data_IF_153378730623
#
_entry.id   IF_153378730623
#
_cell.length_a   1.000
_cell.length_b   1.000
_cell.length_c   1.000
_cell.angle_alpha   90.00
_cell.angle_beta   90.00
_cell.angle_gamma   90.00
#
_symmetry.space_group_name_H-M   'P 1'
#
loop_
_entity.id
_entity.type
_entity.pdbx_description
1 polymer ?
#
# COMPACT_ATOMS: atom_id res chain seq x y z
N UNK A 1 14.33 55.39 5.44
CA UNK A 1 14.41 55.62 3.74
C UNK A 1 12.93 55.40 3.85
N UNK A 2 11.99 56.10 3.23
CA UNK A 2 10.27 55.91 2.50
C UNK A 2 9.84 55.64 3.07
N UNK A 3 8.53 56.52 3.80
CA UNK A 3 7.55 57.25 2.57
C UNK A 3 6.12 56.35 3.47
N UNK A 4 4.90 57.27 3.42
CA UNK A 4 4.45 57.98 3.78
C UNK A 4 2.60 57.73 4.22
N UNK A 5 2.50 58.73 5.58
CA UNK A 5 1.42 59.54 5.56
C UNK A 5 0.02 58.88 5.03
N UNK A 6 -1.26 59.16 6.07
CA UNK A 6 -2.06 60.13 6.12
C UNK A 6 -3.68 59.66 5.28
N UNK A 7 -5.00 59.43 5.77
CA UNK A 7 -5.46 60.05 6.93
C UNK A 7 -7.00 60.44 6.43
N UNK A 8 -8.00 60.58 7.15
CA UNK A 8 -9.61 60.93 6.91
C UNK A 8 -10.21 59.75 6.51
N UNK A 9 -11.37 59.87 7.21
CA UNK A 9 -12.24 60.32 8.25
C UNK A 9 -13.65 60.70 7.41
N UNK A 10 -14.37 60.30 7.63
CA UNK A 10 -15.86 60.91 8.09
C UNK A 10 -17.05 60.74 8.33
N UNK A 11 -18.40 60.67 8.63
CA UNK A 11 -19.27 60.34 9.29
C UNK A 11 -20.41 60.18 8.94
N UNK A 12 -21.29 59.54 9.06
CA UNK A 12 -22.71 59.13 9.12
C UNK A 12 -23.89 58.17 9.44
N UNK A 13 -24.62 58.48 10.28
CA UNK A 13 -25.94 57.47 10.99
C UNK A 13 -27.09 58.13 10.43
N UNK A 14 -28.04 57.24 10.11
CA UNK A 14 -29.21 57.37 10.19
C UNK A 14 -29.85 56.19 9.70
N UNK A 15 -30.50 55.19 10.16
CA UNK A 15 -31.79 54.60 10.95
C UNK A 15 -32.52 54.48 10.06
N UNK A 16 -33.32 53.13 9.70
CA UNK A 16 -34.71 52.92 9.38
C UNK A 16 -35.26 51.78 10.05
N UNK A 17 -36.49 51.40 10.93
CA UNK A 17 -37.09 50.55 11.96
C UNK A 17 -37.81 49.33 11.38
N UNK A 18 -37.22 48.03 11.78
CA UNK A 18 -38.81 47.57 12.34
C UNK A 18 -39.08 46.41 10.98
N UNK A 19 -38.81 45.19 10.70
CA UNK A 19 -39.51 44.06 11.55
C UNK A 19 -39.59 42.48 12.29
N UNK A 20 -39.69 41.97 12.89
CA UNK A 20 -39.85 41.22 13.68
C UNK A 20 -39.59 39.68 13.07
N UNK A 21 -38.35 38.63 12.88
CA UNK A 21 -38.66 37.06 12.80
C UNK A 21 -38.06 36.95 13.75
N UNK A 22 -38.38 35.85 14.84
CA UNK A 22 -38.10 35.51 15.77
C UNK A 22 -37.02 33.99 15.12
N UNK A 23 -35.75 34.33 15.40
CA UNK A 23 -35.01 33.29 14.79
C UNK A 23 -34.39 33.15 16.29
N UNK A 24 -34.56 31.87 16.87
CA UNK A 24 -33.73 31.11 18.02
C UNK A 24 -32.02 31.25 17.78
N UNK A 25 -31.35 31.72 18.64
CA UNK A 25 -29.77 32.07 18.91
C UNK A 25 -28.81 31.09 18.58
N UNK A 26 -28.45 31.51 17.73
CA UNK A 26 -26.96 31.18 16.93
C UNK A 26 -25.95 31.99 18.15
N UNK A 27 -26.01 31.35 19.35
CA UNK A 27 -25.41 31.93 19.95
C UNK A 27 -23.40 30.87 19.98
N UNK A 28 -22.72 32.13 19.28
CA UNK A 28 -21.45 31.59 19.43
C UNK A 28 -20.57 30.28 19.55
N UNK A 29 -20.44 29.47 18.76
CA UNK A 29 -19.36 27.90 18.73
C UNK A 29 -18.30 28.99 18.98
N UNK A 30 -18.03 29.28 20.23
CA UNK A 30 -16.60 29.44 21.14
C UNK A 30 -15.69 28.37 20.24
N UNK A 31 -14.64 28.57 20.15
CA UNK A 31 -13.58 27.58 19.74
C UNK A 31 -13.65 26.10 21.02
N UNK A 32 -13.91 25.22 20.30
CA UNK A 32 -13.67 24.44 20.95
C UNK A 32 -12.90 23.54 20.02
N UNK A 33 -11.39 23.52 20.84
CA UNK A 33 -10.21 22.82 20.58
C UNK A 33 -10.99 21.27 19.87
N UNK A 34 -11.18 21.66 18.66
CA UNK A 34 -11.37 20.46 18.02
C UNK A 34 -10.30 19.70 17.66
N UNK A 35 -9.94 18.84 18.05
CA UNK A 35 -8.62 17.78 17.36
C UNK A 35 -9.19 17.41 16.15
N UNK A 36 -8.98 18.07 14.98
CA UNK A 36 -8.88 17.40 13.71
C UNK A 36 -9.07 16.16 13.75
N UNK A 37 -10.27 15.35 13.48
CA UNK A 37 -10.05 14.20 13.56
C UNK A 37 -9.69 13.42 12.51
N UNK A 38 -7.88 13.09 12.16
CA UNK A 38 -7.75 12.54 11.27
C UNK A 38 -8.38 11.49 11.19
N UNK A 39 -9.64 10.96 10.91
CA UNK A 39 -9.99 9.42 10.45
C UNK A 39 -8.87 8.84 9.79
N UNK A 40 -8.18 8.11 10.74
CA UNK A 40 -7.53 7.18 9.67
C UNK A 40 -8.03 6.48 8.66
N UNK A 41 -7.53 6.91 7.41
CA UNK A 41 -8.75 6.55 5.90
C UNK A 41 -9.63 7.44 5.86
N UNK A 42 -9.12 8.34 4.69
CA UNK A 42 -10.34 8.79 3.80
C UNK A 42 -10.55 7.01 2.74
N UNK A 43 -11.29 6.63 2.42
CA UNK A 43 -11.24 5.25 1.52
C UNK A 43 -10.01 5.67 0.48
N UNK A 44 -9.31 5.12 0.04
CA UNK A 44 -8.45 5.21 -1.42
C UNK A 44 -9.48 5.27 -2.68
N UNK A 45 -9.54 6.40 -3.38
CA UNK A 45 -9.91 6.50 -4.85
C UNK A 45 -9.80 5.69 -5.46
N UNK A 46 -10.80 5.21 -6.60
CA UNK A 46 -10.46 4.25 -7.72
C UNK A 46 -9.01 4.84 -8.39
N UNK A 47 -8.87 4.09 -8.96
CA UNK A 47 -7.18 4.50 -9.87
C UNK A 47 -8.01 4.88 -10.89
N UNK A 48 -6.79 5.92 -11.55
CA UNK A 48 -7.46 6.52 -12.85
C UNK A 48 -6.72 5.49 -14.24
N UNK A 49 -7.51 5.32 -14.93
CA UNK A 49 -7.13 4.69 -16.17
C UNK A 49 -6.12 5.60 -17.05
N UNK A 50 -4.69 4.69 -17.34
CA UNK A 50 -3.50 5.29 -17.86
C UNK A 50 -3.00 5.55 -17.01
N UNK A 51 -2.95 6.03 -15.54
CA UNK A 51 -1.59 6.17 -14.57
C UNK A 51 -0.78 5.40 -14.65
N UNK A 52 0.42 5.61 -13.85
CA UNK A 52 1.24 4.99 -12.93
C UNK A 52 1.12 4.78 -11.74
N UNK A 53 0.82 3.41 -11.43
CA UNK A 53 1.60 2.83 -9.66
C UNK A 53 2.29 2.47 -9.35
N UNK A 54 3.27 2.95 -8.43
CA UNK A 54 4.46 2.85 -8.22
C UNK A 54 4.40 2.20 -6.68
N UNK A 55 5.16 0.48 -6.23
CA UNK A 55 5.36 0.28 -5.30
C UNK A 55 6.29 0.74 -4.18
N UNK A 56 5.64 1.94 -3.49
CA UNK A 56 6.90 2.59 -2.47
C UNK A 56 7.23 1.43 -0.86
N UNK A 57 8.34 1.47 -0.65
CA UNK A 57 8.90 1.41 0.40
C UNK A 57 9.64 2.33 1.60
N UNK A 58 8.88 2.45 2.74
CA UNK A 58 9.51 3.48 3.50
C UNK A 58 8.38 4.65 3.30
N UNK A 59 8.33 6.16 4.34
CA UNK A 59 7.18 6.95 4.10
C UNK A 59 8.48 8.39 4.63
N UNK A 60 9.54 7.89 3.87
CA UNK A 60 10.65 9.01 3.86
C UNK A 60 11.56 9.41 5.15
N UNK A 61 10.62 9.31 6.72
CA UNK A 61 11.26 9.65 7.93
C UNK A 61 12.20 9.31 8.36
N UNK A 62 12.63 7.89 8.03
CA UNK A 62 13.90 7.60 8.24
C UNK A 62 14.70 6.85 7.08
N UNK A 63 15.98 6.34 7.40
CA UNK A 63 16.88 5.79 6.53
C UNK A 63 15.96 3.75 6.66
N UNK A 64 15.83 3.87 5.04
CA UNK A 64 15.89 2.44 4.62
C UNK A 64 16.88 1.35 5.30
N UNK A 65 16.66 0.38 5.56
CA UNK A 65 17.76 -0.87 6.40
C UNK A 65 16.94 -2.34 5.98
N UNK A 66 17.63 -3.44 6.17
CA UNK A 66 17.03 -5.01 6.28
C UNK A 66 15.67 -4.96 7.18
N UNK A 67 15.45 -3.95 7.72
CA UNK A 67 14.38 -3.96 8.69
C UNK A 67 12.72 -4.02 7.62
N UNK A 68 12.14 -4.32 8.55
CA UNK A 68 10.51 -4.49 7.81
C UNK A 68 10.10 -2.84 7.52
N UNK A 69 10.24 -2.13 6.94
CA UNK A 69 9.17 -1.12 6.56
C UNK A 69 8.00 -0.80 6.32
N UNK A 70 7.05 0.38 6.37
CA UNK A 70 5.61 -0.03 5.83
C UNK A 70 6.01 0.37 4.28
N UNK A 71 4.58 0.02 3.05
CA UNK A 71 4.66 -0.09 1.93
C UNK A 71 3.56 0.29 1.76
N UNK A 72 3.10 1.37 -0.03
CA UNK A 72 2.29 2.40 -0.17
C UNK A 72 2.14 2.12 -1.62
N UNK A 73 0.97 2.39 -1.97
CA UNK A 73 0.54 2.14 -3.40
C UNK A 73 0.99 4.17 -3.78
N UNK A 74 1.57 4.20 -4.90
CA UNK A 74 1.30 5.81 -5.33
C UNK A 74 0.82 5.92 -6.40
N UNK A 75 0.45 6.48 -6.86
CA UNK A 75 -0.73 7.16 -8.37
C UNK A 75 -0.10 7.82 -8.82
N UNK A 76 0.11 8.03 -9.85
CA UNK A 76 0.73 9.38 -10.81
C UNK A 76 0.48 9.64 -11.98
N UNK A 77 0.05 10.50 -12.58
CA UNK A 77 -0.46 10.58 -14.01
C UNK A 77 1.05 10.13 -14.93
N UNK A 78 0.59 9.90 -16.36
CA UNK A 78 2.20 9.30 -16.69
C UNK A 78 2.69 10.60 -17.17
N UNK A 79 2.60 12.05 -16.99
CA UNK A 79 3.15 13.18 -17.11
C UNK A 79 4.25 13.49 -15.52
N UNK A 80 4.19 12.65 -14.44
CA UNK A 80 4.62 12.30 -12.92
C UNK A 80 4.17 13.51 -12.41
N UNK A 81 2.56 13.75 -12.42
CA UNK A 81 1.59 14.20 -11.47
C UNK A 81 1.21 13.15 -10.42
N UNK A 82 1.72 13.52 -9.03
CA UNK A 82 1.57 13.06 -7.75
C UNK A 82 -0.39 12.80 -7.84
N UNK A 83 -1.13 11.81 -7.71
CA UNK A 83 -2.23 11.79 -7.58
C UNK A 83 -3.15 11.19 -6.31
N UNK A 84 -2.84 10.55 -5.41
CA UNK A 84 -3.23 9.33 -4.39
C UNK A 84 -1.83 8.73 -3.97
N UNK A 85 -2.14 8.11 -2.56
CA UNK A 85 -1.50 7.23 -2.11
C UNK A 85 -2.20 6.25 -1.29
N UNK A 86 -1.98 5.06 -1.20
CA UNK A 86 -3.06 3.80 -0.95
C UNK A 86 -1.69 2.96 0.04
N UNK A 87 -2.28 3.32 1.23
CA UNK A 87 -1.21 2.78 2.21
C UNK A 87 -2.03 0.80 2.81
N UNK A 88 -0.78 0.15 2.41
CA UNK A 88 -0.56 -1.22 2.80
C UNK A 88 -0.88 -1.55 4.36
N UNK A 89 -1.66 -2.46 4.75
CA UNK A 89 -1.95 -2.83 6.50
C UNK A 89 -0.47 -2.76 7.23
N UNK A 90 -0.37 -2.29 8.13
CA UNK A 90 0.92 -2.29 9.04
C UNK A 90 0.22 -2.67 10.51
N UNK A 91 -1.01 -3.02 10.71
CA UNK A 91 -2.08 -3.49 11.37
C UNK A 91 -2.94 -4.82 10.82
N UNK A 92 -2.53 -6.03 11.65
CA UNK A 92 -4.21 -7.12 11.40
C UNK A 92 -5.17 -6.63 11.48
N UNK A 93 -6.77 -6.88 11.11
CA UNK A 93 -7.55 -6.32 10.82
C UNK A 93 -8.52 -7.72 10.49
N UNK A 94 -9.16 -8.48 11.50
CA UNK A 94 -9.64 -9.83 10.52
C UNK A 94 -8.79 -10.54 9.78
N UNK A 95 -9.13 -10.92 8.88
CA UNK A 95 -8.53 -12.14 7.71
C UNK A 95 -7.20 -11.18 7.16
N UNK A 96 -6.91 -9.72 7.08
CA UNK A 96 -6.19 -8.76 6.37
C UNK A 96 -5.14 -8.81 7.20
N UNK A 97 -3.71 -9.25 6.97
CA UNK A 97 -2.15 -9.06 7.30
C UNK A 97 -1.50 -8.25 7.05
N UNK A 98 -0.53 -7.92 7.69
CA UNK A 98 0.36 -6.63 7.85
C UNK A 98 0.83 -7.63 6.01
N UNK A 99 1.81 -5.78 5.36
CA UNK A 99 2.16 -6.36 4.28
C UNK A 99 3.38 -4.95 4.65
N UNK A 100 4.25 -5.41 4.54
CA UNK A 100 5.63 -4.76 4.89
C UNK A 100 6.86 -5.30 4.04
N UNK A 101 7.85 -4.85 3.72
CA UNK A 101 8.55 -4.42 3.06
C UNK A 101 10.26 -4.86 3.62
N UNK A 102 11.18 -5.88 2.95
CA UNK A 102 12.64 -5.28 3.70
C UNK A 102 13.01 -4.03 2.95
N UNK A 103 13.24 -3.38 3.96
CA UNK A 103 13.44 -1.53 3.59
C UNK A 103 14.52 -1.56 2.17
N UNK A 104 16.00 -2.25 2.43
CA UNK A 104 17.20 -1.87 1.53
C UNK A 104 16.64 -2.89 0.54
N UNK A 105 15.76 -4.14 0.23
CA UNK A 105 15.63 -4.82 -0.48
C UNK A 105 15.40 -3.90 -1.86
N UNK A 106 16.81 -4.75 -3.04
CA UNK A 106 16.40 -4.33 -4.39
C UNK A 106 15.94 -5.71 -5.38
N UNK A 107 15.31 -6.18 -5.07
CA UNK A 107 14.78 -7.86 -5.38
C UNK A 107 13.01 -8.00 -4.92
N UNK A 108 12.36 -6.93 -4.15
CA UNK A 108 11.06 -7.33 -3.94
C UNK A 108 10.28 -6.15 -4.62
N UNK A 109 8.68 -6.14 -4.52
CA UNK A 109 7.48 -5.22 -4.75
C UNK A 109 7.58 -5.17 -6.47
N UNK A 110 8.06 -6.50 -7.42
CA UNK A 110 7.67 -6.61 -8.16
C UNK A 110 5.97 -6.68 -8.51
N UNK A 111 5.38 -6.13 -8.76
CA UNK A 111 4.06 -5.42 -8.28
C UNK A 111 3.45 -5.69 -10.28
N UNK A 112 2.11 -6.42 -10.04
CA UNK A 112 2.01 -6.70 -11.89
C UNK A 112 0.51 -6.10 -11.77
N UNK A 113 -0.17 -6.22 -12.78
CA UNK A 113 -1.60 -5.81 -13.10
C UNK A 113 -2.29 -7.04 -13.85
N UNK A 114 -3.45 -8.18 -13.19
CA UNK A 114 -4.01 -8.80 -13.62
C UNK A 114 -4.36 -9.17 -14.90
N UNK A 115 -4.57 -10.56 -15.70
CA UNK A 115 -4.95 -10.14 -16.72
C UNK A 115 -5.92 -9.92 -17.41
N UNK A 116 -7.34 -9.94 -16.10
CA UNK A 116 -8.61 -9.42 -16.63
C UNK A 116 -8.50 -7.72 -16.60
N UNK A 117 -7.56 -6.94 -15.89
CA UNK A 117 -7.21 -5.96 -15.38
C UNK A 117 -7.65 -5.33 -14.55
N UNK A 118 -8.54 -6.17 -13.12
CA UNK A 118 -9.31 -5.72 -12.45
C UNK A 118 -8.27 -5.35 -11.20
N UNK A 119 -7.44 -6.05 -10.77
CA UNK A 119 -6.36 -5.72 -9.67
C UNK A 119 -4.75 -5.89 -9.89
N UNK A 120 -4.36 -4.77 -8.93
CA UNK A 120 -3.22 -4.91 -8.67
C UNK A 120 -2.81 -6.12 -7.92
N UNK A 121 -1.37 -6.84 -8.18
CA UNK A 121 -1.05 -8.08 -7.08
C UNK A 121 0.55 -7.83 -6.53
N UNK A 122 0.57 -7.64 -5.61
CA UNK A 122 2.10 -6.87 -4.98
C UNK A 122 2.20 -7.96 -3.50
N UNK A 123 3.53 -7.90 -2.93
CA UNK A 123 3.84 -8.72 -2.51
C UNK A 123 4.61 -8.12 -0.73
N UNK A 124 4.81 -8.82 0.35
CA UNK A 124 5.42 -8.46 1.37
C UNK A 124 5.28 -9.41 2.38
N UNK A 125 5.46 -9.18 4.04
CA UNK A 125 5.35 -9.76 4.93
C UNK A 125 4.26 -9.26 6.06
N UNK A 126 3.88 -10.56 6.81
CA UNK A 126 2.94 -10.62 7.56
C UNK A 126 3.90 -10.08 9.28
N UNK A 127 4.35 -8.85 9.29
CA UNK A 127 5.83 -8.66 10.25
C UNK A 127 4.79 -7.20 11.10
N UNK A 128 5.54 -6.65 11.89
CA UNK A 128 5.47 -5.64 12.37
C UNK A 128 6.96 -4.76 11.91
N UNK A 129 6.30 -3.29 11.89
CA UNK A 129 7.41 -2.43 11.39
C UNK A 129 8.63 -2.36 11.68
N UNK A 130 9.38 -2.59 11.84
CA UNK A 130 11.10 -2.66 12.50
C UNK A 130 11.47 -3.95 12.61
N UNK A 131 10.93 -4.83 12.59
CA UNK A 131 11.14 -6.20 12.14
C UNK A 131 12.48 -6.70 11.59
N UNK A 132 13.36 -6.35 12.80
CA UNK A 132 15.37 -6.53 11.93
C UNK A 132 15.22 -7.90 10.42
N UNK A 133 16.25 -7.66 9.61
CA UNK A 133 16.11 -8.60 8.79
C UNK A 133 14.90 -9.44 8.32
N UNK A 134 13.72 -8.44 7.75
CA UNK A 134 12.76 -9.12 7.75
C UNK A 134 12.48 -10.74 6.63
N UNK A 135 13.10 -10.56 5.67
CA UNK A 135 13.67 -11.55 4.25
C UNK A 135 14.17 -12.98 5.20
N UNK A 136 15.04 -12.41 6.47
CA UNK A 136 15.56 -13.75 6.71
C UNK A 136 14.53 -14.80 7.63
N UNK A 137 13.25 -13.99 8.03
CA UNK A 137 11.90 -15.06 8.87
C UNK A 137 11.89 -16.18 8.18
N UNK A 138 11.31 -17.07 9.03
CA UNK A 138 10.84 -18.13 8.47
C UNK A 138 9.44 -17.92 8.05
N UNK A 139 8.75 -18.32 7.15
CA UNK A 139 7.56 -18.19 6.19
C UNK A 139 6.38 -18.55 7.68
N UNK A 140 7.01 -19.69 8.59
CA UNK A 140 5.62 -19.77 9.15
C UNK A 140 5.77 -19.42 10.71
N UNK A 141 6.60 -18.49 11.14
CA UNK A 141 6.29 -17.28 11.80
C UNK A 141 5.88 -15.59 11.38
N UNK A 142 6.58 -16.14 10.21
CA UNK A 142 6.00 -14.46 9.06
C UNK A 142 5.90 -14.41 7.76
N UNK A 143 4.46 -14.73 7.85
CA UNK A 143 3.91 -15.33 6.57
C UNK A 143 4.37 -14.57 5.32
N UNK A 144 4.29 -15.00 4.26
CA UNK A 144 4.57 -14.04 3.15
C UNK A 144 3.11 -13.75 2.89
N UNK A 145 2.97 -12.77 2.53
CA UNK A 145 1.94 -11.64 1.97
C UNK A 145 1.42 -11.36 0.62
N UNK A 146 0.58 -12.02 0.20
CA UNK A 146 0.43 -11.56 -1.14
C UNK A 146 -1.19 -10.67 -0.93
N UNK A 147 -0.94 -9.04 -1.22
CA UNK A 147 -2.03 -8.03 -1.47
C UNK A 147 -2.77 -8.06 -2.86
N UNK A 148 -4.01 -8.15 -3.04
CA UNK A 148 -5.07 -7.98 -4.17
C UNK A 148 -5.46 -6.44 -3.87
N UNK A 149 -5.39 -5.42 -4.74
CA UNK A 149 -5.79 -4.18 -4.77
C UNK A 149 -6.97 -4.36 -5.92
N UNK A 150 -7.69 -4.10 -5.55
CA UNK A 150 -8.89 -3.51 -6.76
C UNK A 150 -8.74 -2.16 -7.51
N UNK A 151 -9.33 -1.93 -8.29
CA UNK A 151 -9.45 -0.86 -9.44
C UNK A 151 -10.12 0.17 -8.47
N UNK A 152 -11.18 0.42 -7.24
CA UNK A 152 -11.55 0.91 -6.63
C UNK A 152 -10.69 1.33 -5.31
N UNK A 153 -9.55 0.70 -5.20
CA UNK A 153 -8.29 1.06 -4.03
C UNK A 153 -8.92 0.19 -3.39
N UNK A 154 -9.53 -0.63 -3.17
CA UNK A 154 -9.87 -2.00 -1.99
C UNK A 154 -8.80 -2.68 -1.85
N UNK A 155 -8.12 -2.76 -0.59
CA UNK A 155 -6.82 -3.74 -0.48
C UNK A 155 -7.42 -4.87 0.39
N UNK A 156 -6.95 -6.01 -0.04
CA UNK A 156 -7.01 -7.13 0.29
C UNK A 156 -5.53 -8.38 0.73
N UNK A 157 -5.09 -8.32 1.51
CA UNK A 157 -4.20 -8.96 2.57
C UNK A 157 -4.27 -10.30 3.15
N UNK A 158 -5.17 -10.90 2.78
CA UNK A 158 -5.69 -12.27 3.28
C UNK A 158 -5.10 -13.60 2.93
N UNK A 159 -4.29 -13.32 1.76
CA UNK A 159 -3.52 -14.52 1.58
C UNK A 159 -2.45 -14.50 1.93
N UNK A 160 -1.53 -15.37 2.89
CA UNK A 160 -0.59 -14.75 3.86
C UNK A 160 0.03 -16.58 3.89
N UNK A 161 1.24 -16.94 3.20
CA UNK A 161 1.90 -18.17 2.99
C UNK A 161 2.39 -18.51 4.05
N UNK A 162 2.40 -19.24 4.84
CA UNK A 162 3.50 -20.42 5.79
C UNK A 162 4.44 -21.11 5.06
N UNK A 163 4.00 -21.27 4.26
CA UNK A 163 5.29 -22.69 3.03
C UNK A 163 5.72 -22.28 2.31
N UNK A 164 5.57 -20.80 1.72
CA UNK A 164 6.36 -20.39 0.68
C UNK A 164 7.81 -19.28 1.09
N UNK A 165 8.29 -19.57 0.27
CA UNK A 165 9.94 -18.40 -0.15
C UNK A 165 10.35 -18.05 1.88
N UNK A 166 10.33 -19.04 2.52
CA UNK A 166 10.86 -19.15 3.91
C UNK A 166 12.43 -18.78 3.89
N UNK A 167 12.81 -17.53 4.65
CA UNK A 167 14.02 -17.49 5.17
C UNK A 167 14.69 -18.60 6.55
N UNK A 168 16.21 -18.28 6.28
CA UNK A 168 16.51 -18.40 7.93
C UNK A 168 17.15 -17.34 8.66
N UNK A 169 17.93 -17.54 9.66
CA UNK A 169 19.03 -17.07 10.17
C UNK A 169 20.09 -16.58 9.33
N UNK A 170 20.64 -17.60 8.59
CA UNK A 170 21.56 -17.54 7.35
C UNK A 170 21.24 -16.86 5.97
N UNK A 171 19.96 -17.54 5.68
CA UNK A 171 19.68 -17.15 4.48
C UNK A 171 18.33 -16.20 4.61
N UNK A 172 18.64 -14.85 3.74
CA UNK A 172 17.53 -13.94 3.40
C UNK A 172 16.84 -14.70 1.89
N UNK A 173 15.36 -14.74 2.36
CA UNK A 173 14.31 -15.39 1.43
C UNK A 173 13.51 -14.31 0.50
N UNK A 174 13.56 -13.47 -0.38
CA UNK A 174 12.95 -12.62 -0.79
C UNK A 174 11.63 -12.74 -1.20
N UNK A 175 10.37 -12.73 -0.96
CA UNK A 175 9.27 -12.60 -1.56
C UNK A 175 9.31 -11.32 -2.89
N UNK A 176 9.29 -12.03 -3.91
CA UNK A 176 9.94 -10.90 -5.13
C UNK A 176 8.86 -10.13 -5.69
N UNK A 177 7.68 -10.85 -6.35
CA UNK A 177 6.87 -10.61 -7.07
C UNK A 177 5.37 -11.30 -7.05
N UNK A 178 4.62 -11.39 -7.67
CA UNK A 178 3.45 -11.62 -7.90
C UNK A 178 2.46 -11.52 -8.67
N UNK A 179 1.69 -12.74 -10.07
CA UNK A 179 0.72 -12.06 -11.03
C UNK A 179 -0.17 -12.97 -10.73
N UNK A 180 -1.04 -12.67 -11.23
CA UNK A 180 -2.58 -13.15 -11.51
C UNK A 180 -3.33 -13.29 -12.73
N UNK A 181 -4.23 -13.69 -12.90
CA UNK A 181 -5.00 -13.72 -14.16
C UNK A 181 -6.49 -12.78 -13.68
N UNK A 182 -6.70 -13.22 -12.91
CA UNK A 182 -7.96 -12.71 -12.08
C UNK A 182 -8.28 -11.89 -10.65
N UNK A 183 -7.16 -11.92 -10.33
CA UNK A 183 -7.39 -11.53 -8.42
C UNK A 183 -7.50 -12.90 -7.65
N UNK A 184 -8.12 -14.01 -8.46
CA UNK A 184 -8.17 -15.55 -7.30
C UNK A 184 -6.99 -16.59 -7.54
N UNK A 185 -6.67 -16.97 -8.81
CA UNK A 185 -5.38 -17.75 -9.14
C UNK A 185 -4.12 -16.66 -9.03
N UNK A 186 -2.99 -16.65 -8.09
CA UNK A 186 -1.96 -16.07 -7.73
C UNK A 186 -0.58 -17.05 -7.73
N UNK A 187 0.02 -16.55 -8.67
CA UNK A 187 1.34 -16.87 -8.67
C UNK A 187 2.13 -16.04 -7.83
N UNK A 188 3.55 -16.67 -7.29
CA UNK A 188 4.51 -15.50 -6.50
C UNK A 188 5.86 -16.54 -6.49
N UNK A 189 6.49 -15.31 -6.81
CA UNK A 189 8.24 -15.71 -7.39
C UNK A 189 9.05 -15.17 -5.73
N UNK A 190 10.01 -16.20 -5.72
CA UNK A 190 10.94 -16.24 -5.06
C UNK A 190 11.95 -16.77 -5.23
N UNK A 191 12.72 -16.81 -3.69
CA UNK A 191 14.23 -17.75 -3.54
C UNK A 191 14.32 -18.21 -2.32
N UNK A 192 15.35 -18.99 -1.61
CA UNK A 192 15.46 -19.89 -1.03
C UNK A 192 14.52 -21.20 -0.86
N UNK A 193 14.39 -21.84 0.58
CA UNK A 193 13.26 -22.45 0.94
C UNK A 193 11.91 -22.14 0.23
N UNK A 194 11.40 -23.37 -0.60
CA UNK A 194 9.94 -22.82 -1.22
C UNK A 194 9.90 -21.76 -2.02
N UNK A 195 11.32 -21.23 -2.70
CA UNK A 195 11.42 -20.54 -3.63
C UNK A 195 11.26 -21.35 -4.60
N UNK A 196 11.40 -20.34 -5.98
CA UNK A 196 10.70 -20.69 -7.61
C UNK A 196 9.48 -20.00 -7.69
N UNK A 197 8.75 -20.78 -8.34
CA UNK A 197 7.45 -20.49 -8.65
C UNK A 197 6.44 -20.99 -7.20
N UNK A 198 5.60 -20.33 -6.65
CA UNK A 198 4.46 -20.42 -5.71
C UNK A 198 2.98 -20.71 -6.05
N UNK A 199 2.06 -21.59 -6.67
CA UNK A 199 0.87 -21.19 -6.54
C UNK A 199 -0.42 -21.47 -5.43
N UNK A 200 -1.14 -20.33 -5.18
CA UNK A 200 -1.79 -20.32 -4.47
C UNK A 200 -3.39 -19.61 -5.24
N UNK A 201 -3.71 -19.91 -4.22
CA UNK A 201 -5.32 -18.84 -4.00
C UNK A 201 -5.60 -18.16 -3.63
N UNK A 202 -6.57 -17.03 -3.76
CA UNK A 202 -6.60 -15.60 -2.77
C UNK A 202 -7.16 -16.38 -1.14
N UNK A 203 -6.73 -15.77 -0.48
CA UNK A 203 -7.11 -16.39 0.68
C UNK A 203 -6.28 -17.49 1.78
N UNK A 204 -5.47 -17.71 0.93
CA UNK A 204 -5.03 -19.30 1.18
C UNK A 204 -4.12 -19.13 2.34
N UNK A 205 -3.35 -19.90 2.83
CA UNK A 205 -2.31 -19.82 3.86
C UNK A 205 -0.93 -20.97 3.81
N UNK A 206 -1.37 -21.38 2.60
CA UNK A 206 -0.40 -22.79 1.81
C UNK A 206 -0.26 -22.79 0.29
N UNK A 207 0.79 -23.05 -0.26
CA UNK A 207 0.92 -23.30 -1.48
C UNK A 207 1.47 -24.26 -2.00
N UNK A 208 1.24 -24.61 -3.66
CA UNK A 208 1.66 -25.31 -4.12
C UNK A 208 2.95 -24.79 -4.73
N UNK A 209 4.50 -25.64 -4.97
CA UNK A 209 5.66 -25.31 -5.31
C UNK A 209 5.11 -26.30 -6.99
N UNK A 210 5.32 -24.94 -7.82
CA UNK A 210 4.71 -25.27 -9.70
C UNK A 210 6.31 -26.14 -10.04
N UNK A 211 7.72 -26.20 -9.15
CA UNK A 211 8.35 -26.48 -9.78
C UNK A 211 9.58 -26.46 -7.86
N UNK A 212 9.95 -27.82 -7.88
CA UNK A 212 10.98 -28.21 -6.88
C UNK A 212 12.18 -28.33 -7.44
N UNK A 213 12.55 -28.30 -8.54
CA UNK A 213 13.88 -28.68 -9.28
C UNK A 213 14.09 -27.13 -9.95
N UNK A 214 15.64 -26.66 -10.24
CA UNK A 214 16.23 -25.33 -10.69
C UNK A 214 15.57 -24.98 -11.96
N UNK A 215 14.80 -23.63 -12.12
CA UNK A 215 15.90 -22.78 -11.20
C UNK A 215 14.58 -22.30 -9.77
N UNK A 216 15.40 -22.38 -8.90
CA UNK A 216 14.33 -21.46 -7.57
C UNK A 216 14.86 -20.33 -6.90
N UNK A 217 16.02 -19.59 -8.05
CA UNK A 217 15.61 -18.03 -7.73
C UNK A 217 14.96 -17.61 -9.26
N UNK A 218 13.66 -17.30 -8.37
CA UNK A 218 12.69 -16.22 -9.71
C UNK A 218 12.82 -14.89 -8.74
N UNK A 219 13.04 -14.21 -10.06
CA UNK A 219 12.08 -12.51 -9.52
C UNK A 219 10.93 -12.27 -10.33
N UNK A 220 11.27 -12.13 -11.63
CA UNK A 220 9.54 -11.44 -12.43
C UNK A 220 8.92 -12.52 -12.65
N UNK A 221 7.80 -12.41 -12.38
CA UNK A 221 6.77 -13.17 -12.83
C UNK A 221 5.52 -12.48 -13.66
N UNK A 222 5.29 -12.76 -14.84
CA UNK A 222 3.89 -12.25 -15.70
C UNK A 222 3.27 -12.77 -16.25
N UNK A 223 2.08 -12.43 -16.55
CA UNK A 223 0.89 -13.24 -17.46
C UNK A 223 0.56 -12.44 -18.48
N UNK A 224 0.94 -13.27 -19.93
CA UNK A 224 0.60 -12.88 -21.09
C UNK A 224 0.28 -14.36 -22.20
N UNK A 225 -1.08 -13.79 -22.86
CA UNK A 225 -1.69 -14.52 -23.51
C UNK A 225 -1.69 -15.97 -22.74
N UNK A 226 -2.61 -16.00 -21.65
CA UNK A 226 -2.83 -17.00 -20.80
C UNK A 226 -1.39 -18.00 -20.37
N UNK A 227 -0.06 -17.52 -20.92
CA UNK A 227 1.10 -18.10 -20.39
C UNK A 227 1.60 -17.37 -19.12
N UNK A 228 2.19 -18.14 -18.13
CA UNK A 228 2.87 -17.22 -17.21
C UNK A 228 4.84 -17.65 -17.35
N UNK A 229 4.95 -16.43 -17.36
CA UNK A 229 6.80 -16.11 -17.91
C UNK A 229 7.15 -15.71 -16.54
N UNK A 230 8.60 -16.28 -16.66
CA UNK A 230 9.37 -15.90 -15.73
C UNK A 230 10.82 -15.46 -15.77
N UNK A 231 11.42 -14.89 -14.88
CA UNK A 231 12.62 -13.98 -15.30
C UNK A 231 13.44 -13.81 -13.85
N UNK A 232 14.61 -13.98 -13.89
CA UNK A 232 15.59 -14.15 -12.75
C UNK A 232 16.72 -12.57 -13.08
#
# INVERSE_FOLDING_TARGET
MKKQLLFWGFVSIAVVVGFLVHRDDVSAQRARSGTRSISPNSPASAFAAGDLVVYRVGDGSAALSSAAAPVFLDEYTPAGVFVQTIAMPTAVNGSNKRLVAAGSSTAEGLMTRSVDGNYLVLTGYDAAVGTTTVASSSAATTNRVVARVSAAGVVDTSTALTDAISGSSSTAANIRGASSTNGTDIWVSGTAAGGGIRYATLGATTSTQVSAGPPTNIRATEIFSNQLYISS
#
